data_IF_762775445638
#
_entry.id   IF_762775445638
#
_cell.length_a   1.000
_cell.length_b   1.000
_cell.length_c   1.000
_cell.angle_alpha   90.00
_cell.angle_beta   90.00
_cell.angle_gamma   90.00
#
_symmetry.space_group_name_H-M   'P 1'
#
loop_
_entity.id
_entity.type
_entity.pdbx_description
1 polymer ?
#
# COMPACT_ATOMS: atom_id res chain seq x y z
N UNK A 1 -0.10 -68.74 7.56
CA UNK A 1 -0.71 -69.50 5.98
C UNK A 1 -0.67 -68.19 5.02
N UNK A 2 0.66 -68.15 4.06
CA UNK A 2 0.73 -68.48 2.76
C UNK A 2 0.77 -67.43 1.86
N UNK A 3 1.79 -67.00 1.58
CA UNK A 3 2.73 -67.30 0.33
C UNK A 3 2.10 -66.29 -0.86
N UNK A 4 3.21 -66.01 -1.59
CA UNK A 4 4.11 -66.29 -2.11
C UNK A 4 3.81 -65.26 -3.75
N UNK A 5 5.11 -64.68 -3.96
CA UNK A 5 5.65 -64.87 -5.40
C UNK A 5 5.13 -63.97 -6.41
N UNK A 6 5.89 -63.30 -6.95
CA UNK A 6 6.99 -63.83 -7.86
C UNK A 6 7.11 -62.74 -9.12
N UNK A 7 8.62 -62.21 -9.52
CA UNK A 7 9.11 -62.36 -10.78
C UNK A 7 8.34 -62.21 -11.65
N UNK A 8 8.96 -61.07 -12.48
CA UNK A 8 10.21 -61.19 -13.49
C UNK A 8 10.99 -59.96 -14.07
N UNK A 9 12.06 -59.88 -14.63
CA UNK A 9 12.68 -58.94 -15.01
C UNK A 9 12.46 -59.23 -16.42
N UNK A 10 12.30 -58.52 -17.55
CA UNK A 10 12.21 -58.38 -19.03
C UNK A 10 13.19 -57.21 -19.26
N UNK A 11 14.29 -57.46 -19.40
CA UNK A 11 15.57 -56.72 -20.30
C UNK A 11 15.11 -56.93 -21.78
N UNK A 12 14.81 -55.42 -22.44
CA UNK A 12 15.04 -55.47 -23.84
C UNK A 12 15.56 -53.87 -23.73
N UNK A 13 16.93 -54.69 -24.60
CA UNK A 13 17.77 -53.02 -25.10
C UNK A 13 16.65 -53.11 -26.91
N UNK A 14 16.69 -51.78 -26.89
CA UNK A 14 15.89 -51.24 -28.24
C UNK A 14 16.61 -49.87 -28.50
N UNK A 15 17.36 -49.65 -29.16
CA UNK A 15 17.82 -48.67 -29.73
C UNK A 15 17.05 -47.85 -30.66
N UNK A 16 17.27 -46.23 -30.00
CA UNK A 16 16.26 -45.26 -30.56
C UNK A 16 17.11 -44.17 -30.64
N UNK A 17 17.18 -43.64 -31.92
CA UNK A 17 18.26 -42.39 -32.01
C UNK A 17 18.24 -41.11 -31.00
N UNK A 18 19.23 -41.06 -31.10
CA UNK A 18 19.84 -39.35 -30.40
C UNK A 18 19.81 -38.72 -31.53
N UNK A 19 18.44 -37.65 -31.89
CA UNK A 19 18.22 -36.90 -33.11
C UNK A 19 17.32 -36.13 -32.48
N UNK A 20 16.76 -35.76 -31.53
CA UNK A 20 15.62 -34.59 -31.30
C UNK A 20 16.00 -33.88 -30.02
N UNK A 21 17.28 -33.28 -29.42
CA UNK A 21 17.13 -32.83 -28.03
C UNK A 21 18.25 -31.37 -28.37
N UNK A 22 18.83 -31.67 -29.49
CA UNK A 22 19.49 -30.27 -30.00
C UNK A 22 18.99 -28.73 -30.20
N UNK A 23 18.18 -28.94 -30.69
CA UNK A 23 16.68 -28.05 -31.62
C UNK A 23 15.83 -27.53 -30.16
N UNK A 24 15.80 -28.16 -29.34
CA UNK A 24 14.98 -27.14 -28.37
C UNK A 24 15.78 -26.15 -27.18
N UNK A 25 16.81 -26.38 -27.24
CA UNK A 25 18.02 -25.37 -26.70
C UNK A 25 18.40 -23.97 -27.21
N UNK A 26 18.16 -24.04 -28.70
CA UNK A 26 18.41 -23.01 -29.27
C UNK A 26 17.25 -21.97 -29.72
N UNK A 27 15.99 -22.11 -29.17
CA UNK A 27 15.27 -21.43 -28.94
C UNK A 27 14.86 -20.68 -27.62
N UNK A 28 14.93 -21.43 -26.45
CA UNK A 28 15.42 -20.88 -25.10
C UNK A 28 16.35 -19.63 -25.34
N UNK A 29 16.85 -19.78 -25.83
CA UNK A 29 18.33 -19.10 -25.52
C UNK A 29 17.74 -17.36 -26.21
N UNK A 30 17.10 -17.65 -27.48
CA UNK A 30 16.90 -16.25 -28.07
C UNK A 30 15.42 -15.39 -27.39
N UNK A 31 14.93 -15.88 -26.61
CA UNK A 31 13.72 -15.37 -26.26
C UNK A 31 14.53 -14.61 -24.60
N UNK A 32 15.63 -14.93 -24.06
CA UNK A 32 16.04 -14.26 -22.66
C UNK A 32 17.12 -13.23 -23.10
N UNK A 33 17.34 -12.95 -24.31
CA UNK A 33 18.17 -12.01 -25.07
C UNK A 33 18.09 -10.87 -25.33
N UNK A 34 16.61 -10.95 -25.43
CA UNK A 34 15.81 -9.70 -26.36
C UNK A 34 15.38 -8.87 -24.94
N UNK A 35 16.02 -8.80 -23.96
CA UNK A 35 15.61 -7.74 -22.85
C UNK A 35 16.60 -6.54 -23.31
N UNK A 36 17.26 -6.31 -24.14
CA UNK A 36 18.33 -5.60 -24.66
C UNK A 36 17.53 -4.04 -24.65
N UNK A 37 17.71 -2.96 -24.47
CA UNK A 37 17.63 -1.71 -24.35
C UNK A 37 16.42 -0.84 -24.07
N UNK A 38 16.47 -1.42 -22.47
CA UNK A 38 15.29 -0.63 -21.69
C UNK A 38 16.22 0.18 -20.95
N UNK A 39 16.21 1.50 -22.22
CA UNK A 39 17.16 2.65 -22.01
C UNK A 39 16.98 2.75 -20.16
N UNK A 40 18.72 3.21 -19.96
CA UNK A 40 19.28 3.91 -18.94
C UNK A 40 18.90 5.05 -19.06
N UNK A 41 17.93 5.51 -19.76
CA UNK A 41 17.85 7.05 -19.65
C UNK A 41 17.51 7.65 -18.57
N UNK A 42 18.02 8.58 -18.10
CA UNK A 42 18.27 9.23 -16.86
C UNK A 42 16.65 9.69 -17.00
N UNK A 43 15.61 9.31 -15.64
CA UNK A 43 14.56 10.27 -15.73
C UNK A 43 14.24 11.42 -15.84
N UNK A 44 15.25 12.08 -16.00
CA UNK A 44 14.76 13.73 -16.59
C UNK A 44 14.25 14.55 -17.04
N UNK A 45 13.49 13.44 -17.80
CA UNK A 45 12.20 13.87 -18.82
C UNK A 45 11.72 13.06 -18.71
N UNK A 46 11.44 11.93 -18.15
CA UNK A 46 10.29 10.82 -18.62
C UNK A 46 9.41 10.52 -17.20
N UNK A 47 8.51 10.66 -16.92
CA UNK A 47 7.69 10.28 -15.53
C UNK A 47 8.02 8.59 -15.40
N UNK A 48 8.79 8.67 -13.87
CA UNK A 48 9.29 7.48 -13.60
C UNK A 48 7.93 6.22 -13.06
N UNK A 49 7.90 5.12 -13.50
CA UNK A 49 7.21 4.26 -13.47
C UNK A 49 6.91 3.87 -12.34
N UNK A 50 5.44 3.79 -11.76
CA UNK A 50 4.68 3.43 -10.64
C UNK A 50 5.34 2.10 -10.27
N UNK A 51 5.81 1.42 -9.14
CA UNK A 51 6.35 0.22 -9.04
C UNK A 51 5.39 -0.65 -8.25
N UNK A 52 4.46 -1.72 -8.91
CA UNK A 52 3.26 -2.25 -8.56
C UNK A 52 3.72 -2.75 -7.19
N UNK A 53 2.74 -2.61 -6.44
CA UNK A 53 2.54 -3.17 -4.70
C UNK A 53 2.17 -4.42 -4.67
N UNK A 54 2.61 -5.40 -3.65
CA UNK A 54 1.91 -6.66 -3.73
C UNK A 54 0.91 -6.46 -2.66
N UNK A 55 -0.30 -7.03 -3.21
CA UNK A 55 -0.91 -7.20 -1.91
C UNK A 55 -0.77 -7.96 -0.51
N UNK A 56 -0.80 -7.45 0.51
CA UNK A 56 -1.33 -7.63 1.66
C UNK A 56 -1.17 -9.60 1.95
N UNK A 57 -0.51 -10.80 2.24
CA UNK A 57 -0.73 -11.86 2.75
C UNK A 57 -1.81 -12.09 2.99
N UNK A 58 -2.23 -11.83 4.01
CA UNK A 58 -3.30 -11.82 4.96
C UNK A 58 -4.44 -11.44 4.90
N UNK A 59 -4.35 -10.27 4.25
CA UNK A 59 -5.22 -9.80 4.04
C UNK A 59 -5.95 -10.01 1.82
N UNK A 60 -5.10 -9.73 0.97
CA UNK A 60 -4.72 -9.75 -0.16
C UNK A 60 -5.44 -8.27 -0.85
N UNK A 61 -5.26 -7.31 0.15
CA UNK A 61 -5.42 -6.18 -0.05
C UNK A 61 -3.96 -5.21 -0.44
N UNK A 62 -4.19 -4.34 -1.42
CA UNK A 62 -3.18 -3.61 -1.56
C UNK A 62 -3.17 -2.32 -1.17
N UNK A 63 -4.60 -1.84 -0.12
CA UNK A 63 -4.41 -1.02 0.45
C UNK A 63 -3.79 -1.12 1.63
N UNK A 64 -4.02 -2.15 2.39
CA UNK A 64 -3.30 -2.40 3.86
C UNK A 64 -2.18 -2.29 3.28
N UNK A 65 -1.39 -3.06 2.41
CA UNK A 65 -0.10 -2.52 2.54
C UNK A 65 0.55 -1.62 1.87
N UNK A 66 0.04 -0.48 1.35
CA UNK A 66 0.27 0.08 1.04
C UNK A 66 0.12 1.43 2.43
N UNK A 67 -0.73 1.14 3.32
CA UNK A 67 -0.47 1.56 4.95
C UNK A 67 0.42 1.37 5.70
N UNK A 68 1.11 -0.46 5.16
CA UNK A 68 1.63 -0.93 5.77
C UNK A 68 3.66 0.02 6.07
N UNK A 69 3.70 0.10 4.45
CA UNK A 69 4.50 1.07 3.73
C UNK A 69 4.29 2.74 4.47
N UNK A 70 3.38 3.13 4.78
CA UNK A 70 3.30 4.39 5.13
C UNK A 70 3.83 4.31 7.01
N UNK A 71 3.33 3.56 7.55
CA UNK A 71 3.75 3.13 8.54
C UNK A 71 5.21 2.95 9.28
N UNK A 72 5.41 2.88 8.39
CA UNK A 72 7.14 1.92 8.18
C UNK A 72 8.12 2.84 8.03
N UNK A 73 9.22 2.56 9.65
CA UNK A 73 10.25 3.38 9.80
C UNK A 73 11.38 2.95 9.51
N UNK A 74 12.59 3.66 9.18
CA UNK A 74 13.84 2.73 8.83
C UNK A 74 13.94 1.10 8.16
N UNK A 75 13.03 1.24 7.51
CA UNK A 75 12.77 0.39 6.14
C UNK A 75 12.40 -1.20 6.91
N UNK A 76 11.94 -1.27 8.15
CA UNK A 76 11.49 -2.10 9.44
C UNK A 76 9.92 -2.90 8.98
N UNK A 77 9.85 -3.54 8.03
CA UNK A 77 8.35 -3.75 7.71
C UNK A 77 7.77 -4.63 7.77
N UNK A 78 8.35 -5.39 8.93
CA UNK A 78 7.79 -6.47 9.68
C UNK A 78 7.60 -6.01 10.87
N UNK A 79 7.70 -5.00 11.18
CA UNK A 79 7.46 -4.61 13.00
C UNK A 79 6.21 -3.99 12.45
N UNK A 80 6.31 -3.25 11.29
CA UNK A 80 4.94 -2.12 10.89
C UNK A 80 3.78 -3.38 10.66
N UNK A 81 4.29 -4.41 10.17
CA UNK A 81 2.99 -5.38 9.63
C UNK A 81 2.35 -5.84 11.27
N UNK A 82 3.33 -6.01 12.02
CA UNK A 82 2.86 -6.98 13.53
C UNK A 82 1.89 -5.83 14.13
N UNK A 83 2.65 -4.71 14.31
CA UNK A 83 1.49 -3.59 14.60
C UNK A 83 0.43 -3.25 13.94
N UNK A 84 0.61 -3.58 12.53
CA UNK A 84 -0.79 -3.48 12.52
C UNK A 84 -2.18 -4.27 12.13
N UNK A 85 -1.17 -5.27 12.18
CA UNK A 85 -2.55 -6.67 12.66
C UNK A 85 -2.46 -7.07 14.09
N UNK A 86 -1.60 -6.53 15.17
CA UNK A 86 -1.82 -6.43 16.05
C UNK A 86 -3.36 -5.18 16.74
N UNK A 87 -3.26 -4.15 15.89
CA UNK A 87 -4.09 -3.40 15.87
C UNK A 87 -5.45 -3.98 15.26
N UNK A 88 -5.43 -4.52 14.39
CA UNK A 88 -6.42 -5.22 13.86
C UNK A 88 -7.20 -6.14 14.99
N UNK A 89 -6.59 -6.42 15.83
CA UNK A 89 -6.95 -8.03 16.36
C UNK A 89 -7.39 -7.20 17.50
N UNK A 90 -6.65 -6.16 18.01
CA UNK A 90 -7.41 -5.54 19.10
C UNK A 90 -8.90 -4.89 18.73
N UNK A 91 -8.90 -4.56 17.52
CA UNK A 91 -10.31 -3.80 17.14
C UNK A 91 -11.14 -4.74 17.21
N UNK A 92 -11.03 -5.96 16.69
CA UNK A 92 -11.53 -7.43 16.73
C UNK A 92 -12.24 -7.97 18.42
N UNK A 93 -10.78 -7.64 19.43
CA UNK A 93 -11.32 -8.14 20.64
C UNK A 93 -12.03 -7.00 21.46
N UNK A 94 -12.34 -5.94 20.74
CA UNK A 94 -13.26 -4.79 21.63
C UNK A 94 -14.72 -4.59 21.36
N UNK A 95 -14.69 -5.61 20.33
CA UNK A 95 -16.56 -5.99 19.91
C UNK A 95 -16.64 -5.43 18.57
N UNK A 96 -16.01 -4.79 18.19
CA UNK A 96 -16.37 -4.16 16.41
C UNK A 96 -16.56 -5.32 15.52
N UNK A 97 -17.45 -5.32 14.79
CA UNK A 97 -17.56 -5.86 13.11
C UNK A 97 -16.52 -5.88 12.87
N UNK A 98 -16.06 -6.88 11.66
CA UNK A 98 -15.01 -6.86 10.79
C UNK A 98 -14.31 -6.02 10.99
N UNK A 99 -12.83 -6.21 11.24
CA UNK A 99 -12.01 -4.74 11.87
C UNK A 99 -10.99 -4.20 10.51
N UNK A 100 -11.36 -5.18 9.42
CA UNK A 100 -11.44 -4.47 7.83
C UNK A 100 -12.52 -3.65 7.87
N UNK A 101 -13.46 -3.71 8.13
CA UNK A 101 -14.37 -2.71 7.32
C UNK A 101 -14.30 -1.72 8.06
N UNK A 102 -13.94 -1.40 9.44
CA UNK A 102 -13.29 -0.17 10.87
C UNK A 102 -12.46 0.11 9.87
N UNK A 103 -11.29 -0.40 9.56
CA UNK A 103 -10.23 0.11 8.42
C UNK A 103 -10.64 1.29 7.59
N UNK A 104 -11.39 0.50 6.37
CA UNK A 104 -12.32 1.14 5.13
C UNK A 104 -12.83 2.34 5.73
N UNK A 105 -13.67 2.43 6.96
CA UNK A 105 -14.12 3.40 6.98
C UNK A 105 -13.76 4.52 7.85
N UNK A 106 -12.95 4.10 8.56
CA UNK A 106 -11.78 5.26 9.09
C UNK A 106 -11.17 5.93 8.03
N UNK A 107 -10.17 5.41 6.76
CA UNK A 107 -10.13 5.89 5.88
C UNK A 107 -11.19 7.05 5.01
N UNK A 108 -11.93 6.59 4.78
CA UNK A 108 -12.99 7.17 3.97
C UNK A 108 -13.59 8.70 4.68
N UNK A 109 -13.44 8.41 6.23
CA UNK A 109 -13.65 9.31 7.00
C UNK A 109 -12.96 10.40 7.01
N UNK A 110 -11.47 10.17 7.04
CA UNK A 110 -10.33 11.44 7.26
C UNK A 110 -9.66 11.55 5.80
N UNK A 111 -10.35 10.88 4.48
CA UNK A 111 -9.86 11.82 3.28
C UNK A 111 -10.39 12.87 2.48
N UNK A 112 -9.42 13.71 2.76
CA UNK A 112 -9.94 15.25 2.19
C UNK A 112 -10.24 15.79 0.66
N UNK A 113 -11.36 16.31 1.00
CA UNK A 113 -11.46 16.65 -0.55
C UNK A 113 -10.89 17.51 -1.20
N UNK A 114 -10.15 18.81 -0.12
CA UNK A 114 -9.27 20.00 -0.39
C UNK A 114 -8.39 20.07 0.10
N UNK A 115 -6.88 20.41 -0.35
CA UNK A 115 -5.77 21.29 0.02
C UNK A 115 -5.91 21.89 -0.09
N UNK A 116 -5.10 23.27 0.85
CA UNK A 116 -4.76 24.69 0.65
C UNK A 116 -2.72 24.53 0.64
N UNK A 117 -2.12 24.92 -0.57
CA UNK A 117 -0.91 25.21 -1.24
C UNK A 117 -0.49 26.56 -1.11
N UNK A 118 -0.04 26.86 -0.51
CA UNK A 118 0.77 28.51 -0.93
C UNK A 118 1.22 28.23 -2.07
N UNK A 119 1.18 29.50 -2.58
CA UNK A 119 1.39 30.20 -4.00
C UNK A 119 1.93 31.44 -3.64
N UNK A 120 3.31 31.83 -4.40
CA UNK A 120 3.62 32.92 -5.06
C UNK A 120 3.29 34.32 -5.40
N UNK A 121 2.06 34.90 -5.50
CA UNK A 121 1.95 36.08 -6.60
C UNK A 121 2.36 37.39 -6.17
N UNK A 122 3.03 38.27 -6.92
CA UNK A 122 3.03 39.17 -6.79
C UNK A 122 4.09 39.77 -5.60
N UNK A 123 4.97 38.77 -4.65
CA UNK A 123 5.66 39.18 -3.70
C UNK A 123 4.93 38.28 -2.49
N UNK A 124 3.72 38.32 -2.47
CA UNK A 124 2.95 38.03 -1.38
C UNK A 124 2.68 36.27 -1.34
N UNK A 125 2.62 35.50 -0.46
CA UNK A 125 2.24 34.21 -0.19
C UNK A 125 0.82 33.92 0.08
N UNK A 126 0.28 33.48 -1.27
CA UNK A 126 -1.08 33.60 -0.71
C UNK A 126 -1.43 31.31 -0.22
N UNK A 127 -2.32 31.29 0.49
CA UNK A 127 -2.77 30.06 0.75
C UNK A 127 -4.08 29.56 0.17
N UNK A 128 -3.89 29.15 -1.33
CA UNK A 128 -5.04 28.36 -2.11
C UNK A 128 -5.32 27.36 -1.95
N UNK A 129 -6.89 27.25 -1.94
CA UNK A 129 -7.40 25.92 -1.63
C UNK A 129 -7.40 24.92 -3.16
N UNK A 130 -7.20 23.85 -3.20
CA UNK A 130 -6.75 22.99 -4.68
C UNK A 130 -7.62 21.68 -4.28
N UNK A 131 -8.08 21.39 -5.37
CA UNK A 131 -8.86 19.69 -5.07
C UNK A 131 -8.21 18.87 -5.35
N UNK A 132 -8.07 17.77 -4.02
CA UNK A 132 -7.18 16.48 -4.29
C UNK A 132 -7.45 15.56 -4.82
N UNK A 133 -6.58 14.94 -5.83
CA UNK A 133 -6.90 13.58 -6.92
C UNK A 133 -6.82 12.48 -5.84
N UNK A 134 -7.75 11.54 -6.60
CA UNK A 134 -7.89 10.51 -5.59
C UNK A 134 -6.70 9.95 -4.99
N UNK A 135 -6.02 9.59 -5.71
CA UNK A 135 -4.85 8.60 -5.12
C UNK A 135 -4.04 9.34 -3.90
N UNK A 136 -3.76 10.89 -4.19
CA UNK A 136 -3.62 11.76 -3.08
C UNK A 136 -4.24 11.84 -1.49
N UNK A 137 -5.76 11.85 -1.78
CA UNK A 137 -6.56 11.52 -1.00
C UNK A 137 -5.96 10.41 0.25
N UNK A 138 -6.51 9.44 -0.25
CA UNK A 138 -5.66 7.81 0.33
C UNK A 138 -4.51 8.04 0.93
N UNK A 139 -3.13 8.63 0.31
CA UNK A 139 -2.00 9.19 0.83
C UNK A 139 -2.17 10.13 2.04
N UNK A 140 -2.48 10.93 2.23
CA UNK A 140 -2.92 11.67 2.96
C UNK A 140 -4.19 11.71 4.33
N UNK A 141 -4.63 10.37 3.92
CA UNK A 141 -5.74 9.87 5.25
C UNK A 141 -4.79 9.05 5.99
N UNK A 142 -4.14 7.90 4.85
CA UNK A 142 -2.52 6.81 5.81
C UNK A 142 -1.93 7.42 6.61
N UNK A 143 -1.75 8.73 5.94
CA UNK A 143 -0.49 9.87 6.57
C UNK A 143 -0.91 10.36 8.04
N UNK A 144 -2.10 10.60 7.92
CA UNK A 144 -2.63 11.50 9.11
C UNK A 144 -3.42 10.52 10.33
N UNK A 145 -3.34 9.30 9.66
CA UNK A 145 -3.93 8.41 11.06
C UNK A 145 -2.74 7.73 11.06
N UNK A 146 -1.89 7.79 10.89
CA UNK A 146 -0.48 7.30 11.36
C UNK A 146 0.40 8.38 12.05
N UNK A 147 0.28 9.73 11.71
CA UNK A 147 0.80 10.47 12.45
C UNK A 147 -0.72 11.31 13.78
N UNK A 148 -1.37 10.96 13.53
CA UNK A 148 -2.47 11.34 14.96
C UNK A 148 -2.36 9.64 15.97
N UNK A 149 -1.85 8.63 15.43
CA UNK A 149 -1.55 7.42 16.30
C UNK A 149 -0.48 7.55 17.17
N UNK A 150 0.58 8.10 16.32
CA UNK A 150 1.85 8.15 17.15
C UNK A 150 2.04 9.27 18.10
N UNK A 151 0.58 10.53 18.55
CA UNK A 151 0.61 11.62 19.33
C UNK A 151 -0.15 11.28 20.77
N UNK A 152 -1.13 9.83 20.82
CA UNK A 152 -1.56 9.48 21.57
C UNK A 152 -0.42 9.19 22.55
N UNK A 153 -1.35 8.63 23.97
CA UNK A 153 -0.49 8.39 24.97
C UNK A 153 -0.61 7.57 25.50
N UNK A 154 -1.34 5.90 24.59
CA UNK A 154 -1.32 4.63 24.80
C UNK A 154 -0.03 4.00 25.02
N UNK A 155 0.63 3.05 25.97
CA UNK A 155 1.53 2.40 26.00
C UNK A 155 2.15 2.05 24.54
N UNK A 156 1.46 0.83 23.86
CA UNK A 156 2.28 0.24 22.46
C UNK A 156 1.59 1.13 21.42
N UNK A 157 2.18 1.24 20.15
CA UNK A 157 2.16 1.63 18.98
C UNK A 157 0.76 0.70 18.73
N UNK A 158 0.83 -0.50 18.61
CA UNK A 158 -0.87 -1.01 18.65
C UNK A 158 -2.13 -0.82 19.18
N UNK A 159 -2.04 -0.47 20.29
CA UNK A 159 -2.92 0.13 20.79
C UNK A 159 -3.84 1.69 20.82
N UNK A 160 -2.30 2.32 20.42
CA UNK A 160 -2.42 3.74 19.84
C UNK A 160 -3.52 3.56 18.40
N UNK A 161 -2.79 2.62 17.42
CA UNK A 161 -3.34 2.53 16.56
C UNK A 161 -4.83 2.12 16.07
N UNK A 162 -5.43 1.37 16.90
CA UNK A 162 -6.66 0.41 17.33
C UNK A 162 -7.51 1.73 18.00
N UNK A 163 -7.07 2.40 18.05
CA UNK A 163 -7.71 3.51 19.10
C UNK A 163 -8.31 4.65 18.26
N UNK A 164 -6.99 5.02 17.23
CA UNK A 164 -7.23 6.00 16.54
C UNK A 164 -7.81 5.62 15.12
N UNK A 165 -7.94 4.32 15.21
CA UNK A 165 -8.92 3.88 13.74
C UNK A 165 -10.62 3.85 14.28
N UNK A 166 -10.50 3.42 15.68
CA UNK A 166 -11.73 3.40 16.04
C UNK A 166 -12.42 4.54 16.12
N UNK A 167 -11.98 5.72 16.67
CA UNK A 167 -12.09 6.50 17.04
C UNK A 167 -12.45 7.63 15.35
N UNK A 168 -11.58 7.52 14.29
CA UNK A 168 -11.55 8.04 12.97
C UNK A 168 -12.85 6.91 12.45
N UNK A 169 -13.18 5.58 12.72
CA UNK A 169 -14.77 5.40 12.13
C UNK A 169 -15.82 5.73 12.80
N UNK A 170 -16.01 6.41 14.14
CA UNK A 170 -16.91 7.23 14.63
C UNK A 170 -16.75 9.01 14.12
N UNK A 171 -15.85 9.33 13.08
CA UNK A 171 -15.54 10.70 12.84
C UNK A 171 -15.28 11.43 13.76
N UNK A 172 -14.56 10.79 14.81
CA UNK A 172 -13.81 11.27 16.10
C UNK A 172 -12.40 11.34 15.92
N UNK A 173 -11.08 11.79 16.84
CA UNK A 173 -10.05 11.55 17.08
C UNK A 173 -8.73 12.38 16.54
N UNK A 174 -7.71 12.36 16.34
CA UNK A 174 -7.10 13.18 16.17
C UNK A 174 -7.13 13.83 14.59
N UNK A 175 -7.22 12.25 13.60
CA UNK A 175 -6.95 12.42 12.06
C UNK A 175 -8.01 12.85 12.05
N UNK A 176 -9.18 13.13 12.00
CA UNK A 176 -11.06 13.64 11.73
C UNK A 176 -10.33 15.27 11.62
N UNK A 177 -9.76 15.28 13.25
CA UNK A 177 -10.14 16.95 13.54
C UNK A 177 -9.20 17.68 12.81
N UNK A 178 -7.89 17.06 12.05
CA UNK A 178 -7.20 17.28 10.93
C UNK A 178 -7.42 17.75 9.56
N UNK A 179 -8.38 16.60 9.27
CA UNK A 179 -9.51 17.02 8.06
C UNK A 179 -10.29 18.25 8.26
N UNK A 180 -10.49 18.44 9.22
CA UNK A 180 -11.46 19.07 9.48
C UNK A 180 -11.07 20.75 9.72
N UNK A 181 -9.39 21.03 10.38
CA UNK A 181 -8.71 21.97 10.49
C UNK A 181 -8.65 22.14 8.84
N UNK A 182 -8.03 21.52 8.03
CA UNK A 182 -7.36 21.27 7.01
C UNK A 182 -9.06 22.17 5.56
N UNK A 183 -9.92 21.69 5.72
CA UNK A 183 -11.10 21.90 5.39
C UNK A 183 -11.77 23.46 5.63
N UNK A 184 -11.34 23.64 6.94
CA UNK A 184 -11.97 25.45 7.47
C UNK A 184 -11.22 26.12 6.91
N UNK A 185 -9.50 25.90 7.03
CA UNK A 185 -8.85 26.79 6.31
C UNK A 185 -9.10 26.89 4.50
N UNK A 186 -9.28 25.79 4.27
CA UNK A 186 -9.80 26.24 2.53
C UNK A 186 -10.83 26.86 2.37
N UNK A 187 -11.58 26.90 3.32
CA UNK A 187 -13.28 27.92 2.83
C UNK A 187 -12.88 28.66 3.81
N UNK A 188 -12.18 29.15 4.46
CA UNK A 188 -11.42 30.63 4.84
C UNK A 188 -10.87 31.29 3.49
N UNK A 189 -10.05 30.65 2.95
CA UNK A 189 -9.10 31.12 1.81
C UNK A 189 -10.10 30.72 0.37
N UNK A 190 -11.05 30.40 0.15
CA UNK A 190 -12.38 30.09 -0.93
C UNK A 190 -11.67 31.71 -1.92
N UNK A 191 -11.85 32.83 -1.43
CA UNK A 191 -11.38 33.79 -2.20
C UNK A 191 -10.81 33.58 -3.13
N UNK A 192 -9.42 32.98 -2.63
CA UNK A 192 -7.93 33.24 -3.46
C UNK A 192 -8.44 32.00 -4.57
N UNK A 193 -9.38 31.54 -4.52
CA UNK A 193 -9.13 29.80 -5.53
C UNK A 193 -9.17 30.58 -6.94
N UNK A 194 -9.13 31.46 -7.54
CA UNK A 194 -8.38 32.26 -8.57
C UNK A 194 -7.32 31.97 -9.20
N UNK A 195 -6.51 32.14 -8.63
CA UNK A 195 -4.84 31.88 -8.27
C UNK A 195 -4.57 30.49 -8.54
N UNK A 196 -5.33 29.49 -8.86
CA UNK A 196 -5.50 28.38 -9.22
C UNK A 196 -4.81 28.18 -10.58
N UNK A 197 -3.36 27.39 -10.82
CA UNK A 197 -2.91 27.63 -12.11
C UNK A 197 -2.54 26.10 -11.75
#
# INVERSE_FOLDING_TARGET
MLCVAGQSYVTAAGLFGFGGVRQRFSEIGSHLLNREGSDLEMPRRREVPKRAILPDPKFGDQTIAKFINVMMQDGKKSIAERVLYGALDTIETRGSSEPIEVFYQALENVRPVVEVKSRRVGGATYQVPVEVRPSRRNALAMRWLVDAARKRNEKSMTDRLAGELMDAADKRGGAARKKDEVHRMAEANKAFSHFRF
#
